data_IF_327448718450
#
_entry.id   IF_327448718450
#
_cell.length_a   1.000
_cell.length_b   1.000
_cell.length_c   1.000
_cell.angle_alpha   90.00
_cell.angle_beta   90.00
_cell.angle_gamma   90.00
#
_symmetry.space_group_name_H-M   'P 1'
#
loop_
_entity.id
_entity.type
_entity.pdbx_description
1 polymer ?
#
# COMPACT_ATOMS: atom_id res chain seq x y z
N UNK A 1 -19.40 -29.20 4.75
CA UNK A 1 -19.78 -28.05 3.83
C UNK A 1 -19.46 -27.69 2.79
N UNK A 2 -19.78 -27.61 1.80
CA UNK A 2 -18.73 -27.27 -0.01
C UNK A 2 -18.60 -25.59 0.45
N UNK A 3 -17.34 -24.86 0.60
CA UNK A 3 -16.88 -23.80 0.36
C UNK A 3 -17.50 -23.32 -1.40
N UNK A 4 -18.06 -22.23 -1.54
CA UNK A 4 -18.67 -21.99 -2.90
C UNK A 4 -17.54 -21.12 -3.34
N UNK A 5 -17.41 -21.08 -4.43
CA UNK A 5 -15.92 -20.69 -4.78
C UNK A 5 -16.72 -19.57 -6.00
N UNK A 6 -16.58 -18.18 -5.57
CA UNK A 6 -17.38 -17.08 -5.89
C UNK A 6 -17.88 -15.98 -4.69
N UNK A 7 -17.53 -16.86 -3.47
CA UNK A 7 -18.26 -15.59 -2.11
C UNK A 7 -17.19 -14.34 -2.37
N UNK A 8 -18.33 -13.21 -2.84
CA UNK A 8 -17.02 -11.95 -2.92
C UNK A 8 -17.07 -11.58 -1.63
N UNK A 9 -15.79 -11.23 -0.99
CA UNK A 9 -15.54 -11.05 0.60
C UNK A 9 -16.08 -9.30 0.21
N UNK A 10 -17.07 -9.03 1.48
CA UNK A 10 -17.73 -7.51 1.45
C UNK A 10 -16.39 -6.75 1.61
N UNK A 11 -16.43 -5.51 0.60
CA UNK A 11 -15.32 -4.62 0.98
C UNK A 11 -15.15 -4.18 2.05
N UNK A 12 -13.87 -4.24 2.55
CA UNK A 12 -13.38 -3.67 3.72
C UNK A 12 -12.95 -1.91 3.59
N UNK A 13 -13.86 -1.31 4.64
CA UNK A 13 -13.29 0.24 5.05
C UNK A 13 -11.78 0.57 5.50
N UNK A 14 -11.23 0.61 4.08
CA UNK A 14 -9.77 1.50 4.97
C UNK A 14 -9.73 2.53 5.79
N UNK A 15 -8.77 2.25 7.02
CA UNK A 15 -8.79 3.23 7.77
C UNK A 15 -7.27 4.05 7.50
N UNK A 16 -7.33 4.89 7.91
CA UNK A 16 -5.92 6.11 7.73
C UNK A 16 -5.00 5.63 8.46
N UNK A 17 -3.80 5.04 8.26
CA UNK A 17 -2.61 5.04 8.85
C UNK A 17 -1.56 6.04 8.69
N UNK A 18 -1.31 6.44 10.00
CA UNK A 18 -0.91 7.74 10.07
C UNK A 18 0.66 7.64 9.76
N UNK A 19 1.31 7.89 8.97
CA UNK A 19 3.07 7.55 8.66
C UNK A 19 3.60 8.78 9.59
N UNK A 20 4.19 8.51 10.03
CA UNK A 20 5.55 8.83 11.25
C UNK A 20 6.37 9.61 10.80
N UNK A 21 7.09 10.46 10.26
CA UNK A 21 8.32 11.14 9.94
C UNK A 21 9.45 10.80 10.74
N UNK A 22 11.06 10.70 10.68
CA UNK A 22 11.81 10.79 11.45
C UNK A 22 11.94 11.52 13.03
N UNK A 23 11.63 12.58 13.19
CA UNK A 23 11.19 13.71 13.95
C UNK A 23 9.83 13.14 14.68
N UNK A 24 8.96 11.89 14.33
CA UNK A 24 8.39 11.75 14.64
C UNK A 24 6.81 12.37 14.97
N UNK A 25 6.62 13.41 14.05
CA UNK A 25 5.64 13.85 12.87
C UNK A 25 4.60 13.11 12.53
N UNK A 26 3.45 13.55 12.40
CA UNK A 26 2.47 12.70 11.96
C UNK A 26 2.21 13.37 10.69
N UNK A 27 2.64 12.36 9.57
CA UNK A 27 2.52 12.69 8.28
C UNK A 27 0.80 11.99 7.94
N UNK A 28 0.17 13.25 7.49
CA UNK A 28 -1.38 13.26 6.82
C UNK A 28 -1.29 13.05 5.06
N UNK A 29 -0.98 11.98 4.55
CA UNK A 29 -1.12 12.06 3.21
C UNK A 29 -2.64 12.17 2.29
N UNK A 30 -3.75 12.19 3.09
CA UNK A 30 -4.46 12.25 2.77
C UNK A 30 -5.15 12.31 1.64
N UNK A 31 -5.11 10.78 0.78
CA UNK A 31 -4.97 10.12 -0.34
C UNK A 31 -5.87 10.81 -1.27
N UNK A 32 -7.19 10.68 -0.16
CA UNK A 32 -8.71 11.23 -0.93
C UNK A 32 -8.65 12.33 -1.66
N UNK A 33 -8.83 13.63 -0.84
CA UNK A 33 -8.16 14.87 -0.37
C UNK A 33 -7.61 15.26 -1.71
N UNK A 34 -6.65 14.31 -2.28
CA UNK A 34 -5.41 14.75 -3.37
C UNK A 34 -6.19 13.93 -4.37
N UNK A 35 -6.67 13.11 -4.87
CA UNK A 35 -7.93 12.37 -5.73
C UNK A 35 -8.72 13.70 -5.85
N UNK A 36 -9.40 14.41 -4.92
CA UNK A 36 -10.92 15.13 -5.06
C UNK A 36 -10.24 16.62 -6.22
N UNK A 37 -8.92 16.95 -5.53
CA UNK A 37 -8.30 18.18 -6.01
C UNK A 37 -8.26 17.82 -7.62
N UNK A 38 -8.32 16.76 -7.91
CA UNK A 38 -8.07 16.32 -9.89
C UNK A 38 -7.12 15.54 -9.65
N UNK A 39 -6.04 15.05 -8.55
CA UNK A 39 -4.91 14.50 -8.84
C UNK A 39 -5.12 12.86 -9.42
N UNK A 40 -4.64 12.71 -10.78
CA UNK A 40 -4.63 11.17 -10.85
C UNK A 40 -3.59 10.05 -10.80
N UNK A 41 -4.34 9.32 -10.46
CA UNK A 41 -3.73 7.50 -10.49
C UNK A 41 -2.76 7.37 -10.90
N UNK A 42 -1.79 6.73 -10.75
CA UNK A 42 -1.07 5.81 -11.88
C UNK A 42 -1.96 5.03 -13.11
N UNK A 43 -1.49 5.63 -14.22
CA UNK A 43 -2.21 4.90 -14.93
C UNK A 43 -1.77 3.64 -15.31
N UNK A 44 -2.11 2.37 -14.24
CA UNK A 44 -1.94 1.06 -14.13
C UNK A 44 -2.12 0.25 -15.13
N UNK A 45 -3.25 0.71 -16.43
CA UNK A 45 -3.85 -0.10 -17.60
C UNK A 45 -3.90 -1.21 -17.26
N UNK A 46 -4.22 -2.03 -16.37
CA UNK A 46 -4.07 -3.65 -16.22
C UNK A 46 -5.71 -3.90 -15.28
N UNK A 47 -7.18 -4.66 -15.80
CA UNK A 47 -7.89 -5.01 -15.10
C UNK A 47 -7.86 -6.44 -14.60
N UNK A 48 -8.12 -6.65 -13.37
CA UNK A 48 -7.35 -7.81 -12.45
C UNK A 48 -6.17 -8.53 -12.26
N UNK A 49 -4.97 -7.65 -12.50
CA UNK A 49 -3.17 -7.90 -12.90
C UNK A 49 -2.91 -6.62 -11.85
N UNK A 50 -3.14 -5.84 -10.91
CA UNK A 50 -3.17 -4.80 -10.17
C UNK A 50 -2.22 -4.52 -9.37
N UNK A 51 -1.57 -5.68 -8.51
CA UNK A 51 -0.12 -6.39 -8.23
C UNK A 51 1.12 -6.07 -9.17
N UNK A 52 0.77 -6.73 -10.56
CA UNK A 52 1.90 -6.70 -11.47
C UNK A 52 1.86 -5.81 -11.70
N UNK A 53 1.30 -5.03 -12.72
CA UNK A 53 1.21 -3.92 -13.41
C UNK A 53 1.43 -2.47 -12.51
N UNK A 54 1.38 -2.71 -10.57
CA UNK A 54 1.81 -1.91 -10.12
C UNK A 54 3.20 -1.98 -9.91
N UNK A 55 3.61 -3.30 -9.90
CA UNK A 55 5.57 -3.86 -9.73
C UNK A 55 6.00 -2.91 -11.06
N UNK A 56 5.26 -3.01 -11.82
CA UNK A 56 5.67 -3.06 -13.35
C UNK A 56 6.10 -1.36 -13.69
N UNK A 57 5.01 -0.50 -12.78
CA UNK A 57 5.00 0.66 -13.41
C UNK A 57 6.22 1.53 -12.44
N UNK A 58 6.16 0.88 -10.49
CA UNK A 58 7.54 1.60 -9.63
C UNK A 58 9.00 0.94 -10.65
N UNK A 59 9.03 0.18 -11.32
CA UNK A 59 10.24 -0.17 -11.67
C UNK A 59 10.88 0.32 -12.29
N UNK A 60 10.10 1.53 -12.87
CA UNK A 60 10.34 2.72 -14.11
C UNK A 60 10.89 4.04 -13.38
N UNK A 61 10.42 4.09 -12.08
CA UNK A 61 10.49 4.96 -11.45
C UNK A 61 12.01 5.40 -10.97
N UNK A 62 12.87 6.20 -10.91
CA UNK A 62 14.10 6.71 -10.68
C UNK A 62 14.11 6.74 -9.08
N UNK A 63 13.24 6.97 -8.16
CA UNK A 63 12.78 6.96 -7.11
C UNK A 63 13.01 5.48 -6.13
N UNK A 64 12.03 4.82 -7.12
CA UNK A 64 11.70 3.65 -6.41
C UNK A 64 12.80 2.85 -6.65
N UNK A 65 13.38 2.65 -7.65
CA UNK A 65 14.86 2.13 -8.01
C UNK A 65 15.86 2.95 -6.70
N UNK A 66 16.08 3.98 -6.62
CA UNK A 66 16.84 4.76 -5.61
C UNK A 66 16.57 3.81 -4.02
N UNK A 67 15.37 3.74 -3.71
CA UNK A 67 15.04 3.25 -2.20
C UNK A 67 15.01 1.50 -1.93
N UNK A 68 14.76 1.31 -3.14
CA UNK A 68 15.46 -0.29 -3.52
C UNK A 68 16.96 -0.47 -3.12
N UNK A 69 18.00 0.60 -3.72
CA UNK A 69 18.76 -0.14 -3.63
C UNK A 69 19.71 0.37 -2.13
N UNK A 70 18.30 1.31 -1.06
CA UNK A 70 18.46 1.35 0.29
C UNK A 70 18.36 0.75 0.91
N UNK A 71 17.24 0.08 0.22
CA UNK A 71 16.88 -0.85 1.06
C UNK A 71 18.23 -2.13 1.24
N UNK A 72 18.23 -2.71 -0.18
CA UNK A 72 19.36 -3.63 -0.13
C UNK A 72 20.87 -2.83 0.53
N UNK A 73 21.54 -2.24 1.05
CA UNK A 73 22.75 -1.39 1.79
C UNK A 73 22.15 -1.58 2.97
N UNK A 74 21.15 -1.99 3.68
CA UNK A 74 20.32 -2.15 5.10
C UNK A 74 20.65 -3.75 5.04
N UNK A 75 20.97 -4.63 3.90
CA UNK A 75 20.28 -5.63 3.83
C UNK A 75 19.25 -6.76 3.55
N UNK A 76 18.04 -5.21 3.41
CA UNK A 76 16.81 -5.37 3.46
C UNK A 76 16.17 -5.93 1.28
N UNK A 77 14.85 -6.18 1.15
CA UNK A 77 14.62 -6.19 -0.03
C UNK A 77 13.28 -5.37 0.47
N UNK A 78 13.33 -4.51 -0.47
CA UNK A 78 12.31 -3.52 -0.92
C UNK A 78 10.64 -3.83 -2.10
N UNK A 79 9.96 -4.27 -1.44
CA UNK A 79 9.01 -4.70 -2.73
C UNK A 79 7.49 -3.92 -2.52
N UNK A 80 6.49 -4.20 -3.77
CA UNK A 80 5.58 -3.65 -3.19
C UNK A 80 4.46 -4.02 -2.37
N UNK A 81 5.28 -5.32 -2.15
CA UNK A 81 4.18 -6.56 -0.68
C UNK A 81 4.44 -5.87 0.41
N UNK A 82 5.68 -5.00 0.80
CA UNK A 82 6.49 -4.44 1.90
C UNK A 82 5.41 -3.18 2.50
N UNK A 83 4.93 -2.90 1.37
CA UNK A 83 4.16 -1.40 2.40
C UNK A 83 2.89 -2.15 2.70
N UNK A 84 2.21 -3.47 2.13
CA UNK A 84 1.38 -3.75 2.48
C UNK A 84 1.10 -4.88 4.24
N UNK A 85 2.31 -4.78 3.91
CA UNK A 85 2.68 -5.76 5.24
C UNK A 85 2.78 -4.80 6.40
N UNK A 86 3.54 -3.84 6.06
CA UNK A 86 3.94 -2.31 6.91
C UNK A 86 2.38 -1.88 7.52
N UNK A 87 1.53 -1.83 6.55
CA UNK A 87 0.38 -1.24 7.04
C UNK A 87 -0.82 -2.12 7.36
N UNK A 88 -0.44 -3.13 7.56
CA UNK A 88 -1.57 -4.19 8.19
C UNK A 88 -0.41 -4.29 9.64
N UNK A 89 0.76 -4.70 9.81
CA UNK A 89 1.47 -4.50 11.35
C UNK A 89 1.33 -3.04 11.88
N UNK A 90 1.28 -1.84 11.32
CA UNK A 90 0.36 -0.87 11.83
C UNK A 90 -0.70 -0.30 12.24
N UNK A 91 -1.72 -1.36 11.52
CA UNK A 91 -3.06 -1.02 12.13
C UNK A 91 -2.98 -2.26 13.43
N UNK A 92 -2.25 -3.55 13.59
CA UNK A 92 -2.48 -3.93 14.37
C UNK A 92 -1.77 -3.34 15.46
N UNK A 93 -0.77 -2.61 15.38
CA UNK A 93 -0.15 -1.65 16.83
C UNK A 93 -1.54 -0.86 17.12
N UNK A 94 -2.39 -0.45 16.20
CA UNK A 94 -3.07 0.81 16.56
C UNK A 94 -4.49 0.17 17.14
N UNK A 95 -4.29 -1.31 16.91
CA UNK A 95 -5.60 -1.91 17.99
C UNK A 95 -6.85 -2.00 17.09
N UNK A 96 -6.77 -1.83 15.70
CA UNK A 96 -7.61 -1.69 14.85
C UNK A 96 -8.32 -3.47 14.58
N UNK A 97 -9.53 -3.97 14.59
CA UNK A 97 -9.59 -5.24 14.25
C UNK A 97 -9.49 -5.72 12.96
N UNK A 98 -8.43 -6.49 12.70
CA UNK A 98 -8.12 -7.72 11.42
C UNK A 98 -9.29 -7.85 10.50
N UNK A 99 -10.63 -8.20 10.98
CA UNK A 99 -11.76 -7.99 10.32
C UNK A 99 -12.31 -7.07 9.38
N UNK A 100 -11.62 -6.15 9.80
CA UNK A 100 -11.67 -4.59 8.92
C UNK A 100 -10.59 -4.12 8.11
N UNK A 101 -9.42 -5.41 7.99
CA UNK A 101 -8.04 -5.18 6.78
C UNK A 101 -7.68 -6.06 6.22
#
# INVERSE_FOLDING_TARGET
MRETKGAKTQPRRLHPLLVRDADGSAINWNLQSRLQVGEKLPPLNSEGNGSEALSRYLRRRTVWLSMREDAKQQGEQLTPYSFRHRYAKGMHTANIPIANI
#
